data_IF_362324389696
#
_entry.id   IF_362324389696
#
_cell.length_a   1.000
_cell.length_b   1.000
_cell.length_c   1.000
_cell.angle_alpha   90.00
_cell.angle_beta   90.00
_cell.angle_gamma   90.00
#
_symmetry.space_group_name_H-M   'P 1'
#
loop_
_entity.id
_entity.type
_entity.pdbx_description
1 polymer ?
#
# COMPACT_ATOMS: atom_id res chain seq x y z
N UNK A 1 8.89 16.58 9.01
CA UNK A 1 7.92 16.69 8.26
C UNK A 1 6.99 16.12 8.03
N UNK A 2 5.92 16.97 7.40
CA UNK A 2 4.29 16.40 7.58
C UNK A 2 3.74 15.55 6.25
N UNK A 3 2.85 14.98 6.71
CA UNK A 3 2.02 14.65 5.67
C UNK A 3 1.17 15.34 4.99
N UNK A 4 1.73 15.66 3.36
CA UNK A 4 0.92 16.97 2.78
C UNK A 4 -0.33 16.81 2.60
N UNK A 5 -0.86 15.51 2.12
CA UNK A 5 -2.19 14.93 1.82
C UNK A 5 -2.97 14.15 3.23
N UNK A 6 -4.25 14.88 3.23
CA UNK A 6 -4.48 14.72 4.56
C UNK A 6 -5.64 13.03 4.09
N UNK A 7 -5.59 11.79 5.59
CA UNK A 7 -5.86 10.63 5.08
C UNK A 7 -7.73 11.11 4.19
N UNK A 8 -8.27 10.27 3.66
CA UNK A 8 -9.88 10.65 3.56
C UNK A 8 -10.37 9.08 3.00
N UNK A 9 -11.21 9.26 2.90
CA UNK A 9 -12.09 7.86 2.40
C UNK A 9 -11.88 7.74 0.68
N UNK A 10 -11.15 8.09 0.29
CA UNK A 10 -10.51 7.64 -1.44
C UNK A 10 -9.46 6.97 -0.63
N UNK A 11 -8.67 6.97 0.42
CA UNK A 11 -7.43 5.77 0.54
C UNK A 11 -8.12 4.60 0.98
N UNK A 12 -6.99 3.70 0.78
CA UNK A 12 -7.30 2.15 0.85
C UNK A 12 -7.03 1.95 2.63
N UNK A 13 -7.99 1.77 3.65
CA UNK A 13 -7.67 1.68 5.15
C UNK A 13 -8.04 0.32 5.66
N UNK A 14 -7.18 -0.14 6.30
CA UNK A 14 -7.92 -0.99 7.36
C UNK A 14 -8.49 -0.47 8.67
N UNK A 15 -8.76 -0.89 9.80
CA UNK A 15 -8.98 -0.09 11.33
C UNK A 15 -10.80 0.74 11.07
N UNK A 16 -10.74 1.28 12.29
CA UNK A 16 -11.57 1.92 12.78
C UNK A 16 -11.56 3.76 11.84
N UNK A 17 -12.27 4.48 11.32
CA UNK A 17 -12.48 5.45 11.14
C UNK A 17 -11.56 6.86 11.94
N UNK A 18 -12.43 6.51 13.32
CA UNK A 18 -11.89 7.09 13.93
C UNK A 18 -10.85 6.35 15.51
N UNK A 19 -9.90 5.51 14.83
CA UNK A 19 -8.89 5.20 15.39
C UNK A 19 -8.22 6.13 15.97
N UNK A 20 -7.91 5.98 17.23
CA UNK A 20 -6.57 7.28 17.77
C UNK A 20 -5.39 7.41 16.89
N UNK A 21 -5.18 6.10 16.72
CA UNK A 21 -3.67 6.51 15.46
C UNK A 21 -3.75 5.82 14.31
N UNK A 22 -3.67 6.50 12.99
CA UNK A 22 -3.41 6.56 11.55
C UNK A 22 -1.90 6.45 11.62
N UNK A 23 -1.69 5.23 10.90
CA UNK A 23 -0.70 5.12 10.30
C UNK A 23 -0.59 4.70 8.30
N UNK A 24 0.01 5.80 7.83
CA UNK A 24 0.00 5.88 6.41
C UNK A 24 1.28 5.14 6.09
N UNK A 25 1.60 4.09 5.18
CA UNK A 25 2.34 3.86 4.50
C UNK A 25 2.28 4.35 2.97
N UNK A 26 3.69 4.79 2.35
CA UNK A 26 3.97 4.92 1.13
C UNK A 26 5.06 3.76 0.58
N UNK A 27 3.78 2.68 -0.29
CA UNK A 27 4.59 1.49 -0.45
C UNK A 27 4.64 0.93 -2.27
N UNK A 28 6.06 0.44 -2.39
CA UNK A 28 5.91 -0.22 -3.74
C UNK A 28 6.08 -1.32 -3.84
N UNK A 29 5.41 -1.93 -4.31
CA UNK A 29 4.94 -3.67 -4.43
C UNK A 29 6.13 -4.31 -5.21
N UNK A 30 7.40 -3.72 -5.27
CA UNK A 30 8.20 -4.61 -6.31
C UNK A 30 9.79 -4.17 -5.37
N UNK A 31 9.35 -3.24 -4.24
CA UNK A 31 10.41 -2.70 -3.28
C UNK A 31 10.56 -4.31 -2.18
N UNK A 32 12.26 -4.64 -2.16
CA UNK A 32 11.53 -6.04 -0.92
C UNK A 32 11.53 -5.58 0.39
N UNK A 33 12.03 -4.01 0.79
CA UNK A 33 11.89 -3.44 2.26
C UNK A 33 10.56 -3.57 2.55
N UNK A 34 9.63 -3.18 1.30
CA UNK A 34 8.13 -3.19 1.73
C UNK A 34 7.83 -4.61 2.05
N UNK A 35 8.12 -5.58 1.07
CA UNK A 35 7.76 -6.72 1.54
C UNK A 35 8.04 -7.34 2.90
N UNK A 36 9.10 -6.97 3.60
CA UNK A 36 9.77 -7.46 4.75
C UNK A 36 9.03 -6.84 5.69
N UNK A 37 8.23 -5.28 5.80
CA UNK A 37 7.31 -4.77 6.73
C UNK A 37 6.19 -5.18 6.66
N UNK A 38 6.07 -5.78 5.58
CA UNK A 38 4.41 -5.75 5.28
C UNK A 38 3.76 -6.75 6.69
N UNK A 39 4.48 -8.03 6.51
CA UNK A 39 4.09 -9.06 7.68
C UNK A 39 3.74 -8.56 9.19
N UNK A 40 4.90 -7.90 9.58
CA UNK A 40 5.26 -6.99 10.50
C UNK A 40 3.70 -5.78 10.72
N UNK A 41 3.40 -5.48 9.46
CA UNK A 41 2.07 -4.45 10.05
C UNK A 41 0.67 -5.26 10.00
N UNK A 42 1.23 -6.21 9.07
CA UNK A 42 -0.25 -7.12 9.59
C UNK A 42 -0.51 -7.63 11.07
N UNK A 43 0.54 -8.09 11.45
CA UNK A 43 0.41 -8.72 12.91
C UNK A 43 0.59 -7.44 13.72
N UNK A 44 0.79 -6.32 13.61
CA UNK A 44 0.81 -4.79 14.48
C UNK A 44 -0.33 -4.48 14.01
N UNK A 45 -1.57 -4.61 13.12
CA UNK A 45 -2.87 -4.14 12.73
C UNK A 45 -3.59 -5.23 14.13
N UNK A 46 -3.43 -6.47 13.50
CA UNK A 46 -4.01 -7.12 14.38
C UNK A 46 -3.77 -7.12 15.93
N UNK A 47 -2.59 -6.85 16.71
CA UNK A 47 -3.18 -6.54 18.23
C UNK A 47 -2.83 -5.41 18.31
N UNK A 48 -3.23 -4.01 17.53
CA UNK A 48 -3.89 -2.82 17.99
C UNK A 48 -5.54 -2.71 17.31
N UNK A 49 -5.83 -3.99 17.23
CA UNK A 49 -7.32 -4.01 16.81
C UNK A 49 -8.30 -2.95 17.57
N UNK A 50 -8.95 -2.12 16.73
CA UNK A 50 -9.69 -1.00 16.95
C UNK A 50 -8.80 0.46 17.50
N UNK A 51 -7.52 0.05 17.40
CA UNK A 51 -6.72 1.78 18.65
C UNK A 51 -6.03 1.89 16.89
N UNK A 52 -5.60 1.02 15.42
CA UNK A 52 -4.60 1.52 14.66
C UNK A 52 -5.96 1.43 13.43
N UNK A 53 -5.36 2.86 12.77
CA UNK A 53 -6.24 3.00 11.50
C UNK A 53 -4.82 2.55 10.46
N UNK A 54 -4.73 1.84 9.62
CA UNK A 54 -3.73 1.75 8.47
C UNK A 54 -3.95 1.96 7.16
N UNK A 55 -3.42 3.27 6.82
CA UNK A 55 -3.47 3.53 5.38
C UNK A 55 -2.21 2.96 4.34
N UNK A 56 -2.46 2.53 2.95
CA UNK A 56 -1.42 2.29 2.32
C UNK A 56 -1.71 3.11 1.09
N UNK A 57 -0.73 3.87 0.52
CA UNK A 57 -0.80 4.68 -0.59
C UNK A 57 0.94 4.16 -1.50
N UNK A 58 0.33 4.47 -3.15
CA UNK A 58 1.32 3.68 -4.18
C UNK A 58 1.88 4.80 -4.30
N UNK A 59 3.35 4.06 -4.00
CA UNK A 59 4.53 5.26 -4.59
C UNK A 59 5.76 3.99 -5.27
N UNK A 60 5.38 3.66 -6.55
CA UNK A 60 6.04 3.39 -7.29
C UNK A 60 7.24 3.60 -7.70
N UNK A 61 8.64 3.42 -7.39
CA UNK A 61 10.10 3.59 -7.90
C UNK A 61 10.24 3.25 -9.10
N UNK A 62 9.38 3.34 -10.63
CA UNK A 62 9.74 2.96 -11.55
C UNK A 62 10.81 2.82 -12.41
N UNK A 63 12.06 4.09 -11.63
CA UNK A 63 13.34 3.87 -12.29
C UNK A 63 13.98 2.44 -11.77
N UNK A 64 13.71 2.16 -10.99
CA UNK A 64 14.41 0.98 -9.63
C UNK A 64 13.43 -0.43 -10.16
N UNK A 65 12.47 0.18 -10.31
CA UNK A 65 11.23 -0.95 -9.90
C UNK A 65 10.13 -1.25 -10.99
N UNK A 66 10.37 -1.78 -12.04
CA UNK A 66 9.78 -1.64 -13.69
C UNK A 66 8.10 -2.31 -13.21
N UNK A 67 7.73 -3.24 -12.25
CA UNK A 67 6.88 -3.89 -12.48
C UNK A 67 5.66 -2.66 -11.79
N UNK A 68 6.35 -2.39 -10.98
CA UNK A 68 5.67 -1.01 -9.59
C UNK A 68 4.36 -0.64 -10.05
N UNK A 69 4.46 0.46 -10.57
CA UNK A 69 3.30 0.78 -11.76
C UNK A 69 2.30 -0.09 -12.35
N UNK A 70 2.45 -1.40 -12.81
CA UNK A 70 2.00 -2.27 -13.15
C UNK A 70 0.97 -3.19 -12.06
N UNK A 71 1.78 -3.29 -10.92
CA UNK A 71 1.08 -4.08 -10.22
C UNK A 71 0.48 -2.97 -8.80
N UNK A 72 0.48 -1.97 -8.75
CA UNK A 72 -0.27 -1.09 -8.24
C UNK A 72 -1.44 -0.59 -9.19
N UNK A 73 -1.81 -0.74 -10.31
CA UNK A 73 -2.79 -0.64 -11.26
C UNK A 73 -3.87 -1.73 -11.17
N UNK A 74 -2.70 -3.09 -10.96
CA UNK A 74 -3.45 -4.65 -10.47
C UNK A 74 -4.35 -4.21 -9.30
N UNK A 75 -3.30 -3.98 -7.85
CA UNK A 75 -4.47 -4.21 -7.01
C UNK A 75 -5.27 -2.94 -6.91
N UNK A 76 -5.36 -1.71 -7.54
CA UNK A 76 -6.38 -0.77 -7.64
C UNK A 76 -7.63 -1.48 -8.53
N UNK A 77 -7.45 -2.19 -9.77
CA UNK A 77 -8.65 -2.72 -10.89
C UNK A 77 -9.01 -4.17 -9.54
N UNK A 78 -8.41 -4.66 -9.10
CA UNK A 78 -8.55 -5.29 -7.72
C UNK A 78 -9.67 -4.53 -6.92
N UNK A 79 -9.48 -4.00 -5.68
CA UNK A 79 -10.18 -2.93 -5.06
C UNK A 79 -11.32 -2.61 -5.76
N UNK A 80 -11.57 -2.15 -7.02
CA UNK A 80 -12.48 -2.04 -8.16
C UNK A 80 -13.50 -3.04 -7.76
N UNK A 81 -12.92 -4.22 -7.78
CA UNK A 81 -14.25 -5.43 -7.56
C UNK A 81 -14.27 -5.85 -5.61
N UNK A 82 -13.69 -4.81 -5.12
CA UNK A 82 -14.00 -5.56 -3.54
C UNK A 82 -12.91 -5.91 -2.79
N UNK A 83 -11.84 -6.06 -3.66
CA UNK A 83 -10.49 -7.24 -3.63
C UNK A 83 -9.18 -6.50 -3.05
N UNK A 84 -8.96 -5.00 -3.08
CA UNK A 84 -7.63 -4.49 -2.91
C UNK A 84 -6.53 -5.52 -2.11
N UNK A 85 -7.51 -5.13 -0.73
CA UNK A 85 -6.05 -6.12 0.35
C UNK A 85 -5.99 -7.66 0.15
N UNK A 86 -6.84 -8.30 -0.35
CA UNK A 86 -6.48 -9.77 -0.59
C UNK A 86 -5.62 -9.29 -1.67
N UNK A 87 -5.75 -8.68 -2.69
CA UNK A 87 -4.93 -8.20 -4.33
C UNK A 87 -3.48 -8.24 -3.53
N UNK A 88 -3.21 -7.01 -2.71
CA UNK A 88 -2.38 -6.64 -1.65
C UNK A 88 -1.71 -7.66 -1.07
N UNK A 89 -2.01 -8.25 -0.48
CA UNK A 89 -1.33 -9.32 0.70
C UNK A 89 -0.73 -10.56 -0.25
N UNK A 90 -1.36 -10.78 -0.95
CA UNK A 90 -0.76 -11.69 -2.63
C UNK A 90 0.08 -11.42 -2.99
N UNK A 91 0.20 -9.87 -3.58
CA UNK A 91 1.49 -9.20 -4.61
C UNK A 91 2.59 -9.60 -3.37
N UNK A 92 2.43 -8.88 -2.17
CA UNK A 92 3.85 -8.87 -1.43
C UNK A 92 4.27 -10.27 -0.82
N UNK A 93 3.13 -11.49 -0.73
CA UNK A 93 3.42 -12.65 -0.77
C UNK A 93 4.50 -13.42 -1.91
N UNK A 94 4.15 -12.90 -3.24
CA UNK A 94 4.46 -13.40 -4.38
C UNK A 94 5.26 -12.69 -5.19
N UNK A 95 6.02 -11.82 -4.17
CA UNK A 95 6.70 -10.66 -4.88
C UNK A 95 8.38 -10.95 -5.79
N UNK A 96 8.88 -11.80 -5.12
CA UNK A 96 9.97 -12.66 -5.87
C UNK A 96 9.38 -13.03 -7.71
N UNK A 97 7.76 -12.97 -7.91
CA UNK A 97 7.18 -13.56 -9.23
C UNK A 97 7.08 -12.68 -10.00
N UNK A 98 7.36 -11.55 -9.10
CA UNK A 98 6.44 -9.79 -10.05
C UNK A 98 6.46 -10.33 -11.02
N UNK A 99 5.48 -9.68 -11.91
CA UNK A 99 4.99 -9.88 -13.80
C UNK A 99 4.07 -9.73 -13.98
N UNK A 100 4.04 -9.67 -15.30
CA UNK A 100 2.16 -9.56 -15.56
C UNK A 100 1.46 -10.95 -15.44
N UNK A 101 2.34 -11.74 -15.91
CA UNK A 101 1.59 -13.61 -15.64
C UNK A 101 0.96 -13.65 -13.97
N UNK A 102 1.87 -12.85 -13.04
CA UNK A 102 1.41 -13.14 -11.96
C UNK A 102 0.49 -12.50 -11.48
N UNK A 103 -0.16 -11.03 -11.90
CA UNK A 103 -1.15 -10.47 -11.88
C UNK A 103 -2.61 -11.18 -12.07
N UNK A 104 -2.38 -11.87 -13.30
CA UNK A 104 -3.50 -12.24 -13.98
C UNK A 104 -4.07 -14.30 -13.19
N UNK A 105 -3.29 -14.19 -12.62
CA UNK A 105 -2.85 -15.91 -11.32
C UNK A 105 -3.43 -15.40 -10.42
N UNK A 106 -3.02 -13.94 -9.64
CA UNK A 106 -3.73 -13.81 -8.45
C UNK A 106 -5.22 -13.68 -9.11
N UNK A 107 -5.46 -12.93 -9.72
CA UNK A 107 -7.25 -12.38 -10.17
C UNK A 107 -7.82 -13.06 -10.27
N UNK A 108 -7.28 -14.40 -11.00
CA UNK A 108 -8.25 -15.89 -10.86
C UNK A 108 -8.27 -16.53 -9.53
N UNK A 109 -7.11 -16.47 -8.72
CA UNK A 109 -7.24 -16.84 -7.31
C UNK A 109 -8.27 -16.00 -6.53
N UNK A 110 -8.23 -14.91 -6.84
CA UNK A 110 -9.35 -14.47 -6.08
C UNK A 110 -10.39 -14.25 -6.73
N UNK A 111 -10.68 -15.10 -7.70
CA UNK A 111 -12.28 -14.99 -8.46
C UNK A 111 -12.64 -13.32 -8.98
N UNK A 112 -11.66 -12.71 -9.34
CA UNK A 112 -12.29 -11.25 -9.94
C UNK A 112 -13.03 -11.80 -11.40
N UNK A 113 -13.58 -11.20 -11.98
CA UNK A 113 -14.28 -10.87 -13.05
C UNK A 113 -13.18 -10.70 -14.07
N UNK A 114 -12.46 -11.59 -14.86
CA UNK A 114 -11.51 -11.43 -15.49
C UNK A 114 -11.07 -10.50 -16.56
N UNK A 115 -12.49 -10.81 -17.40
CA UNK A 115 -13.06 -9.61 -18.52
C UNK A 115 -12.49 -8.19 -18.13
N UNK A 116 -13.17 -8.13 -16.83
CA UNK A 116 -13.38 -6.47 -16.76
C UNK A 116 -12.01 -6.03 -16.41
N UNK A 117 -11.07 -7.15 -15.24
CA UNK A 117 -9.63 -6.86 -14.88
C UNK A 117 -8.19 -6.42 -15.97
N UNK A 118 -8.78 -7.36 -17.15
CA UNK A 118 -7.69 -7.49 -17.89
C UNK A 118 -8.04 -5.84 -18.46
N UNK A 119 -9.17 -5.89 -19.25
CA UNK A 119 -9.46 -4.24 -19.90
C UNK A 119 -9.18 -3.36 -18.68
N UNK A 120 -9.37 -3.42 -17.77
CA UNK A 120 -9.18 -2.37 -16.77
C UNK A 120 -7.81 -1.83 -16.95
N UNK A 121 -7.02 -2.79 -17.19
CA UNK A 121 -5.03 -3.06 -16.89
C UNK A 121 -5.09 -2.26 -18.15
N UNK A 122 -5.43 -2.58 -19.53
CA UNK A 122 -5.42 -3.21 -21.04
C UNK A 122 -5.24 -1.17 -20.99
N UNK A 123 -6.65 -0.51 -20.72
CA UNK A 123 -6.83 0.82 -20.46
C UNK A 123 -5.89 1.42 -19.61
N UNK A 124 -5.30 1.20 -18.83
CA UNK A 124 -4.43 1.95 -17.92
C UNK A 124 -5.69 2.33 -17.00
N UNK A 125 -6.59 2.18 -16.45
CA UNK A 125 -7.68 2.64 -15.98
C UNK A 125 -7.08 3.89 -14.61
N UNK A 126 -6.39 3.24 -13.61
CA UNK A 126 -6.18 3.10 -12.35
C UNK A 126 -4.85 4.01 -12.34
N UNK A 127 -4.13 4.43 -13.69
CA UNK A 127 -2.70 5.17 -13.46
C UNK A 127 -3.07 6.45 -13.24
N UNK A 128 -4.51 6.96 -13.22
CA UNK A 128 -4.60 8.15 -12.57
C UNK A 128 -4.65 8.27 -10.95
N UNK A 129 -5.13 7.16 -10.42
CA UNK A 129 -5.30 6.85 -9.04
C UNK A 129 -3.96 6.64 -8.41
N UNK A 130 -2.81 6.22 -8.45
CA UNK A 130 -1.25 5.50 -8.65
C UNK A 130 -0.82 6.82 -8.78
N UNK A 131 -0.94 7.64 -9.57
CA UNK A 131 -0.44 8.68 -10.09
C UNK A 131 -0.54 10.04 -8.70
N UNK A 132 -1.82 10.15 -8.52
CA UNK A 132 -2.32 10.90 -7.49
C UNK A 132 -1.51 10.55 -6.28
N UNK A 133 -1.58 9.39 -5.58
CA UNK A 133 -0.39 9.03 -4.44
C UNK A 133 0.55 9.24 -4.81
N UNK A 134 1.26 8.64 -5.27
CA UNK A 134 2.92 9.47 -5.92
C UNK A 134 3.22 10.80 -6.28
N UNK A 135 2.11 11.48 -6.05
CA UNK A 135 2.50 12.77 -6.60
C UNK A 135 1.85 13.62 -4.90
N UNK A 136 1.02 12.82 -4.21
CA UNK A 136 1.23 13.02 -2.50
C UNK A 136 2.15 12.47 -1.71
N UNK A 137 2.86 11.40 -2.66
CA UNK A 137 4.10 11.25 -1.39
C UNK A 137 5.59 12.35 -1.79
N UNK A 138 6.31 12.34 -3.10
CA UNK A 138 6.42 13.68 -3.63
C UNK A 138 6.44 14.71 -2.71
N UNK A 139 5.07 15.31 -2.89
CA UNK A 139 4.91 16.97 -1.82
C UNK A 139 5.09 16.41 -0.42
N UNK A 140 4.70 15.09 0.53
CA UNK A 140 4.98 15.16 1.49
C UNK A 140 6.52 14.87 1.71
N UNK A 141 7.65 14.53 1.22
CA UNK A 141 9.17 14.46 0.85
C UNK A 141 9.38 12.92 1.00
N UNK A 142 8.55 12.21 0.19
CA UNK A 142 8.29 10.17 0.52
C UNK A 142 9.86 10.28 -1.06
N UNK A 143 10.79 9.59 -0.42
CA UNK A 143 12.21 9.77 -1.38
C UNK A 143 12.60 8.36 -1.91
N UNK A 144 11.78 7.51 -0.94
CA UNK A 144 12.45 6.18 -0.69
C UNK A 144 11.08 5.25 -0.17
N UNK A 145 10.73 3.55 -0.43
CA UNK A 145 9.91 3.36 -0.15
C UNK A 145 10.42 1.83 0.89
N UNK A 146 9.42 1.38 1.99
CA UNK A 146 8.26 2.21 2.51
C UNK A 146 9.10 3.39 3.26
N UNK A 147 7.92 4.49 3.20
CA UNK A 147 7.74 5.46 4.10
C UNK A 147 6.72 5.81 4.97
N UNK A 148 6.90 5.97 6.38
CA UNK A 148 5.77 6.41 7.30
C UNK A 148 5.39 7.11 7.64
N UNK A 149 4.07 7.43 7.73
CA UNK A 149 3.18 8.36 8.80
C UNK A 149 2.64 7.99 10.21
N UNK A 150 2.91 8.74 10.96
CA UNK A 150 2.33 8.43 12.61
C UNK A 150 1.63 9.63 12.57
N UNK A 151 0.34 9.45 13.11
CA UNK A 151 -0.66 10.95 12.89
C UNK A 151 -0.24 12.05 12.27
N UNK A 152 0.13 11.53 10.88
CA UNK A 152 0.57 12.87 9.65
C UNK A 152 1.79 13.30 10.37
N UNK A 153 2.49 12.70 10.72
CA UNK A 153 3.73 13.05 11.06
C UNK A 153 5.12 11.98 10.32
N UNK A 154 6.31 12.02 9.76
CA UNK A 154 6.84 11.06 9.18
C UNK A 154 7.78 10.45 10.51
N UNK A 155 7.89 9.32 9.80
CA UNK A 155 8.15 8.37 11.01
C UNK A 155 10.07 7.97 10.38
N UNK A 156 11.09 8.54 11.32
CA UNK A 156 11.98 8.46 10.71
C UNK A 156 13.16 7.41 11.68
N UNK A 157 12.29 6.67 12.64
CA UNK A 157 13.23 5.02 13.10
C UNK A 157 13.70 4.03 12.30
N UNK A 158 13.63 3.38 13.02
CA UNK A 158 14.44 1.84 12.38
C UNK A 158 12.71 1.17 12.16
N UNK A 159 13.12 0.75 10.83
CA UNK A 159 12.34 -0.08 10.30
C UNK A 159 11.66 -1.77 11.12
N UNK A 160 11.71 -1.62 12.13
CA UNK A 160 11.39 -2.59 12.93
C UNK A 160 10.07 -2.39 13.65
N UNK A 161 9.17 -3.90 14.20
CA UNK A 161 8.15 -3.87 14.86
C UNK A 161 8.02 -3.15 16.31
N UNK A 162 9.19 -3.52 17.11
CA UNK A 162 9.23 -2.44 18.45
C UNK A 162 9.27 -1.46 18.59
N UNK A 163 10.51 -0.72 17.30
CA UNK A 163 10.79 0.73 16.93
C UNK A 163 8.95 1.11 16.30
N UNK A 164 8.73 1.07 15.51
CA UNK A 164 7.26 1.32 15.22
C UNK A 164 6.16 1.27 15.84
N UNK A 165 6.44 0.25 16.94
CA UNK A 165 5.34 0.11 18.04
C UNK A 165 5.28 1.53 18.86
N UNK A 166 6.48 1.25 19.55
CA UNK A 166 6.92 2.66 20.25
C UNK A 166 6.80 3.74 20.23
N UNK A 167 6.56 4.12 18.47
CA UNK A 167 6.38 5.22 18.18
C UNK A 167 5.01 5.56 18.26
N UNK A 168 4.26 4.69 17.68
CA UNK A 168 2.56 4.57 17.81
C UNK A 168 1.73 5.07 19.14
N UNK A 169 2.80 3.86 20.17
CA UNK A 169 2.29 4.30 21.37
C UNK A 169 2.60 5.43 22.21
N UNK A 170 3.59 6.42 21.50
CA UNK A 170 3.77 7.73 21.68
C UNK A 170 2.78 8.64 21.16
N UNK A 171 1.88 8.25 19.91
CA UNK A 171 0.95 9.61 19.09
C UNK A 171 -0.13 9.69 19.70
#
# INVERSE_FOLDING_TARGET
MKLSVAVSKSDHAQGPEDAPVTLVEYGDYQCPYCADVHSMIQSMAKKMAGQLRFVFRHMPLIEVHPFAQYAAEAAEAAGAQGKFWEMHDAIYRKQSELGSDLMNKLAHTLRLDMRRFEADLDARRYRPRVKRDFMGGMRSGVAATPTFFVNGKRYDGALDGPSLLAAIGRA
#
